data_IF_972692726085
#
_entry.id   IF_972692726085
#
_cell.length_a   1.000
_cell.length_b   1.000
_cell.length_c   1.000
_cell.angle_alpha   90.00
_cell.angle_beta   90.00
_cell.angle_gamma   90.00
#
_symmetry.space_group_name_H-M   'P 1'
#
loop_
_entity.id
_entity.type
_entity.pdbx_description
1 polymer ?
#
# COMPACT_ATOMS: atom_id res chain seq x y z
N UNK A 1 -47.25 26.89 48.55
CA UNK A 1 -47.93 25.28 48.49
C UNK A 1 -47.02 25.01 47.42
N UNK A 2 -46.12 24.05 47.08
CA UNK A 2 -44.96 23.70 46.48
C UNK A 2 -45.71 22.99 45.42
N UNK A 3 -44.91 23.53 44.28
CA UNK A 3 -45.47 23.12 42.77
C UNK A 3 -44.62 23.51 41.59
N UNK A 4 -42.89 23.02 41.57
CA UNK A 4 -41.90 23.02 40.88
C UNK A 4 -41.63 21.71 40.95
N UNK A 5 -40.96 20.79 40.22
CA UNK A 5 -40.12 19.52 40.23
C UNK A 5 -41.11 18.50 39.95
N UNK A 6 -42.00 18.48 38.81
CA UNK A 6 -41.98 17.28 37.65
C UNK A 6 -42.02 16.82 36.42
N UNK A 7 -41.28 17.82 36.04
CA UNK A 7 -40.72 17.51 34.19
C UNK A 7 -39.66 17.30 34.05
N UNK A 8 -38.85 17.19 35.05
CA UNK A 8 -36.93 16.74 34.19
C UNK A 8 -36.82 15.70 34.15
N UNK A 9 -37.99 14.39 34.41
CA UNK A 9 -36.97 12.99 34.49
C UNK A 9 -37.39 12.32 33.27
N UNK A 10 -38.28 12.58 32.29
CA UNK A 10 -38.73 11.93 31.29
C UNK A 10 -38.30 12.16 30.26
N UNK A 11 -37.62 13.25 29.41
CA UNK A 11 -36.51 13.69 28.66
C UNK A 11 -35.49 12.96 28.98
N UNK A 12 -34.84 13.22 30.00
CA UNK A 12 -33.22 11.96 29.88
C UNK A 12 -33.31 11.00 29.09
N UNK A 13 -34.57 9.90 29.92
CA UNK A 13 -34.51 8.46 29.55
C UNK A 13 -34.42 7.82 28.08
N UNK A 14 -35.72 9.02 27.02
CA UNK A 14 -35.42 8.75 25.85
C UNK A 14 -34.25 9.38 24.90
N UNK A 15 -33.73 10.33 25.46
CA UNK A 15 -32.10 10.87 25.03
C UNK A 15 -31.08 9.49 25.94
N UNK A 16 -30.95 9.09 26.28
CA UNK A 16 -30.14 7.64 26.96
C UNK A 16 -30.79 6.38 25.81
N UNK A 17 -31.95 6.26 25.51
CA UNK A 17 -32.22 5.58 24.80
C UNK A 17 -31.91 5.09 23.60
N UNK A 18 -31.58 6.41 23.09
CA UNK A 18 -31.51 6.82 21.52
C UNK A 18 -29.91 6.90 21.12
N UNK A 19 -29.75 6.88 22.29
CA UNK A 19 -27.95 7.18 22.69
C UNK A 19 -27.71 5.45 22.30
N UNK A 20 -27.86 4.36 23.45
CA UNK A 20 -27.34 3.45 23.76
C UNK A 20 -28.03 2.63 21.73
N UNK A 21 -29.10 2.83 21.51
CA UNK A 21 -29.30 2.00 20.01
C UNK A 21 -28.51 2.84 19.24
N UNK A 22 -28.03 3.94 18.79
CA UNK A 22 -26.86 4.95 17.96
C UNK A 22 -26.09 4.23 18.46
N UNK A 23 -24.74 3.30 19.43
CA UNK A 23 -24.02 2.86 19.78
C UNK A 23 -23.90 1.72 19.28
N UNK A 24 -24.92 1.13 19.59
CA UNK A 24 -25.77 -0.50 19.88
C UNK A 24 -25.23 -0.59 17.99
N UNK A 25 -26.22 0.17 16.80
CA UNK A 25 -26.02 -0.01 15.90
C UNK A 25 -24.47 0.50 15.32
N UNK A 26 -23.91 1.50 15.31
CA UNK A 26 -22.51 1.77 15.21
C UNK A 26 -21.34 0.66 15.62
N UNK A 27 -21.87 0.00 16.37
CA UNK A 27 -21.21 -1.25 16.89
C UNK A 27 -20.94 -2.35 16.22
N UNK A 28 -22.23 -2.60 15.54
CA UNK A 28 -22.62 -3.75 15.18
C UNK A 28 -21.98 -3.30 13.35
N UNK A 29 -22.60 -2.26 13.22
CA UNK A 29 -22.03 -1.87 11.90
C UNK A 29 -19.89 -1.63 11.80
N UNK A 30 -19.63 -1.30 12.50
CA UNK A 30 -17.82 -1.50 12.80
C UNK A 30 -17.45 -3.04 12.88
N UNK A 31 -18.33 -3.73 13.51
CA UNK A 31 -17.73 -5.32 13.40
C UNK A 31 -17.82 -5.56 12.08
N UNK A 32 -19.27 -5.68 11.66
CA UNK A 32 -19.30 -5.80 9.74
C UNK A 32 -17.84 -5.37 9.09
N UNK A 33 -18.21 -4.04 9.29
CA UNK A 33 -16.78 -3.26 8.23
C UNK A 33 -15.80 -3.49 8.79
N UNK A 34 -15.09 -3.83 9.69
CA UNK A 34 -13.69 -4.18 10.16
C UNK A 34 -12.97 -4.90 9.37
N UNK A 35 -13.75 -6.08 8.78
CA UNK A 35 -13.20 -7.23 8.69
C UNK A 35 -12.86 -6.95 7.17
N UNK A 36 -14.11 -6.30 6.21
CA UNK A 36 -13.78 -6.36 4.29
C UNK A 36 -12.69 -5.06 4.71
N UNK A 37 -12.91 -4.07 6.01
CA UNK A 37 -11.55 -2.97 5.78
C UNK A 37 -10.01 -3.01 5.44
N UNK A 38 -9.98 -4.71 6.43
CA UNK A 38 -8.56 -5.11 5.94
C UNK A 38 -8.42 -6.12 4.75
N UNK A 39 -9.64 -6.80 4.16
CA UNK A 39 -9.50 -7.42 3.24
C UNK A 39 -9.23 -6.18 1.89
N UNK A 40 -9.70 -5.06 2.03
CA UNK A 40 -9.80 -4.26 1.13
C UNK A 40 -8.64 -3.52 1.03
N UNK A 41 -7.73 -3.32 2.33
CA UNK A 41 -6.76 -2.92 2.29
C UNK A 41 -5.55 -3.92 1.42
N UNK A 42 -5.50 -5.87 1.49
CA UNK A 42 -4.47 -6.21 1.54
C UNK A 42 -5.07 -6.58 0.12
N UNK A 43 -6.23 -6.37 -0.59
CA UNK A 43 -6.44 -6.29 -2.17
C UNK A 43 -6.17 -5.23 -2.98
N UNK A 44 -6.31 -3.68 -1.82
CA UNK A 44 -5.55 -2.54 -2.56
C UNK A 44 -4.08 -2.50 -2.52
N UNK A 45 -3.31 -3.57 -1.79
CA UNK A 45 -1.77 -3.54 -1.98
C UNK A 45 -1.04 -4.44 -2.82
N UNK A 46 -1.98 -5.86 -2.67
CA UNK A 46 -1.82 -6.61 -4.11
C UNK A 46 -1.95 -5.81 -5.44
N UNK A 47 -2.78 -5.36 -5.55
CA UNK A 47 -3.85 -4.77 -6.70
C UNK A 47 -2.94 -3.65 -7.14
N UNK A 48 -1.64 -2.99 -6.31
CA UNK A 48 -0.10 -2.16 -6.41
C UNK A 48 0.75 -3.33 -6.51
N UNK A 49 1.13 -3.92 -5.59
CA UNK A 49 2.31 -4.92 -5.58
C UNK A 49 2.86 -5.78 -6.65
N UNK A 50 1.46 -6.85 -7.59
CA UNK A 50 1.39 -7.64 -8.12
C UNK A 50 1.62 -7.11 -9.54
N UNK A 51 1.42 -5.86 -10.31
CA UNK A 51 1.98 -5.04 -11.37
C UNK A 51 3.11 -4.53 -11.43
N UNK A 52 3.21 -3.89 -10.04
CA UNK A 52 5.05 -3.77 -9.80
C UNK A 52 6.07 -4.51 -9.89
N UNK A 53 5.50 -6.02 -9.29
CA UNK A 53 6.82 -7.15 -9.35
C UNK A 53 7.12 -7.77 -10.52
N UNK A 54 5.57 -7.66 -11.52
CA UNK A 54 5.79 -7.99 -12.45
C UNK A 54 6.84 -7.10 -13.74
N UNK A 55 6.34 -5.76 -13.77
CA UNK A 55 7.11 -5.23 -14.12
C UNK A 55 8.20 -5.27 -13.88
N UNK A 56 8.65 -5.43 -13.19
CA UNK A 56 10.16 -5.44 -12.48
C UNK A 56 10.40 -6.78 -12.67
N UNK A 57 9.93 -7.65 -12.66
CA UNK A 57 10.36 -8.86 -13.21
C UNK A 57 10.40 -9.11 -14.49
N UNK A 58 9.71 -8.85 -15.43
CA UNK A 58 9.93 -8.21 -16.85
C UNK A 58 11.01 -7.53 -17.23
N UNK A 59 11.07 -6.61 -16.19
CA UNK A 59 12.47 -5.69 -16.41
C UNK A 59 13.54 -6.00 -16.41
N UNK A 60 13.85 -6.63 -15.26
CA UNK A 60 15.23 -8.06 -15.01
C UNK A 60 15.22 -9.06 -15.57
N UNK A 61 14.31 -9.20 -16.59
CA UNK A 61 14.63 -10.44 -17.65
C UNK A 61 14.74 -9.88 -18.99
N UNK A 62 14.10 -9.37 -19.56
CA UNK A 62 14.95 -8.47 -20.54
C UNK A 62 15.78 -7.97 -20.26
N UNK A 63 16.07 -7.29 -19.17
CA UNK A 63 17.66 -6.58 -19.01
C UNK A 63 18.53 -7.67 -19.04
N UNK A 64 18.26 -9.05 -18.43
CA UNK A 64 19.18 -9.91 -18.51
C UNK A 64 19.88 -10.69 -19.92
N UNK A 65 18.52 -10.83 -20.33
CA UNK A 65 18.07 -11.44 -21.46
C UNK A 65 19.32 -11.02 -22.48
N UNK A 66 18.60 -9.87 -22.67
CA UNK A 66 20.11 -8.49 -23.49
C UNK A 66 21.36 -8.54 -23.17
N UNK A 67 21.15 -8.25 -22.07
CA UNK A 67 23.25 -8.54 -21.26
C UNK A 67 23.32 -9.69 -21.42
N UNK A 68 23.07 -10.86 -21.95
CA UNK A 68 23.67 -11.85 -21.82
C UNK A 68 24.06 -12.07 -23.74
N UNK A 69 23.03 -11.99 -24.38
CA UNK A 69 23.45 -11.78 -25.88
C UNK A 69 24.51 -10.85 -25.94
N UNK A 70 24.54 -9.88 -25.74
CA UNK A 70 25.56 -8.87 -25.99
C UNK A 70 26.59 -9.53 -25.58
N UNK A 71 26.98 -10.01 -24.02
CA UNK A 71 28.36 -10.47 -23.73
C UNK A 71 28.74 -12.12 -24.99
N UNK A 72 27.61 -12.78 -25.49
CA UNK A 72 28.09 -13.72 -26.31
C UNK A 72 28.91 -13.51 -27.33
N UNK A 73 28.34 -12.15 -28.11
CA UNK A 73 28.50 -11.11 -28.94
C UNK A 73 30.01 -10.35 -28.99
N UNK A 74 30.13 -10.17 -27.59
CA UNK A 74 31.56 -9.44 -27.09
C UNK A 74 32.48 -10.73 -26.93
N UNK A 75 32.30 -11.85 -27.14
CA UNK A 75 33.39 -13.31 -26.97
C UNK A 75 33.21 -13.64 -25.49
N UNK A 76 32.82 -12.61 -24.50
CA UNK A 76 33.14 -12.92 -23.19
C UNK A 76 32.95 -13.84 -22.81
N UNK A 77 33.39 -14.52 -21.51
CA UNK A 77 32.78 -15.62 -20.82
C UNK A 77 31.38 -15.57 -20.45
N UNK A 78 30.92 -16.31 -21.02
CA UNK A 78 29.45 -16.55 -20.36
C UNK A 78 29.27 -16.87 -19.09
N UNK A 79 30.07 -17.06 -17.74
CA UNK A 79 29.90 -17.00 -16.67
C UNK A 79 29.89 -15.33 -15.94
N UNK A 80 31.14 -14.88 -16.63
CA UNK A 80 31.14 -13.11 -16.13
C UNK A 80 30.20 -12.37 -16.64
N UNK A 81 29.68 -12.61 -18.07
CA UNK A 81 28.77 -12.33 -18.34
C UNK A 81 27.19 -12.10 -17.85
N UNK A 82 27.03 -13.27 -17.31
CA UNK A 82 25.64 -13.92 -16.14
C UNK A 82 26.19 -13.13 -14.88
N UNK A 83 27.35 -13.05 -14.66
CA UNK A 83 27.22 -12.70 -12.69
C UNK A 83 27.36 -10.89 -13.28
N UNK A 84 27.48 -10.06 -14.42
CA UNK A 84 27.70 -8.86 -14.45
C UNK A 84 26.32 -8.46 -14.65
N UNK A 85 25.50 -9.55 -15.86
CA UNK A 85 24.31 -9.12 -15.73
C UNK A 85 22.78 -9.16 -14.87
N UNK A 86 23.27 -10.55 -13.83
CA UNK A 86 22.57 -10.14 -12.68
C UNK A 86 23.18 -8.90 -11.83
N UNK A 87 24.00 -8.83 -11.50
CA UNK A 87 24.64 -7.57 -10.59
C UNK A 87 24.02 -6.36 -11.40
N UNK A 88 24.13 -5.96 -12.81
CA UNK A 88 23.49 -4.74 -13.03
C UNK A 88 21.65 -4.51 -13.04
N UNK A 89 21.28 -5.88 -13.42
CA UNK A 89 19.63 -6.17 -13.45
C UNK A 89 19.37 -6.03 -11.82
N UNK A 90 20.03 -5.93 -10.83
CA UNK A 90 19.76 -5.90 -9.24
C UNK A 90 19.85 -4.36 -8.76
N UNK A 91 20.93 -3.88 -9.49
CA UNK A 91 21.39 -2.39 -9.43
C UNK A 91 20.59 -1.45 -10.02
N UNK A 92 20.37 -1.81 -12.02
CA UNK A 92 18.92 -0.94 -12.06
C UNK A 92 18.30 -0.29 -11.74
N UNK A 93 16.78 -1.49 -10.81
CA UNK A 93 16.12 -0.98 -10.10
C UNK A 93 16.31 0.20 -8.87
N UNK A 94 17.44 -0.04 -8.27
CA UNK A 94 17.92 0.95 -7.09
C UNK A 94 18.29 2.35 -7.65
N UNK A 95 19.31 1.96 -8.73
CA UNK A 95 19.09 3.26 -9.64
C UNK A 95 18.07 4.31 -10.14
N UNK A 96 16.89 3.69 -10.45
CA UNK A 96 16.38 4.36 -10.99
C UNK A 96 14.96 4.71 -9.37
N UNK A 97 14.99 4.01 -8.28
CA UNK A 97 14.49 3.97 -7.40
C UNK A 97 14.97 5.71 -6.78
N UNK A 98 16.09 5.34 -6.81
CA UNK A 98 17.29 6.97 -5.95
C UNK A 98 16.89 8.08 -6.99
N UNK A 99 16.89 8.02 -8.65
CA UNK A 99 17.26 9.13 -9.37
C UNK A 99 15.43 9.60 -9.14
N UNK A 100 14.87 9.23 -8.79
CA UNK A 100 13.46 9.65 -8.76
C UNK A 100 13.27 10.18 -7.30
N UNK A 101 13.81 9.53 -6.47
CA UNK A 101 13.72 9.94 -4.70
C UNK A 101 14.32 11.59 -5.08
N UNK A 102 15.78 11.46 -5.77
CA UNK A 102 16.82 12.89 -5.83
C UNK A 102 15.66 13.88 -6.25
N UNK A 103 14.98 13.44 -7.58
CA UNK A 103 14.38 14.24 -8.93
C UNK A 103 12.80 14.96 -7.26
N UNK A 104 12.33 13.69 -6.37
CA UNK A 104 11.45 14.94 -5.60
C UNK A 104 11.94 15.28 -4.61
N UNK A 105 13.49 14.82 -4.17
CA UNK A 105 13.76 15.49 -3.05
C UNK A 105 14.43 17.04 -3.62
N UNK A 106 14.77 17.25 -4.79
CA UNK A 106 15.50 18.80 -5.04
C UNK A 106 13.90 19.17 -5.45
N UNK A 107 12.48 18.82 -5.58
CA UNK A 107 11.31 20.06 -5.83
C UNK A 107 10.43 20.29 -4.22
N UNK A 108 11.10 20.08 -3.30
CA UNK A 108 10.38 20.37 -1.87
C UNK A 108 11.03 21.60 -1.23
N UNK A 109 12.59 21.90 -1.72
CA UNK A 109 13.42 22.85 -1.15
C UNK A 109 13.66 23.68 -2.01
N UNK A 110 12.30 24.11 -3.15
CA UNK A 110 12.31 25.34 -3.98
C UNK A 110 10.98 26.56 -3.23
#
# INVERSE_FOLDING_TARGET
MVGEDAESSSGGLLSALGLALKTVFGLLLGIILAPYRRFARRLLAGAILIPIAGFLGVFIFAGFAGGMELFDFLGVNRRIGFLVSITVGMMLPWVVILGILHRYTDHEIL
#
